data_IF_467210376245
#
_entry.id   IF_467210376245
#
_cell.length_a   1.000
_cell.length_b   1.000
_cell.length_c   1.000
_cell.angle_alpha   90.00
_cell.angle_beta   90.00
_cell.angle_gamma   90.00
#
_symmetry.space_group_name_H-M   'P 1'
#
loop_
_entity.id
_entity.type
_entity.pdbx_description
1 polymer ?
#
# COMPACT_ATOMS: atom_id res chain seq x y z
N UNK A 1 6.66 -12.38 8.12
CA UNK A 1 5.37 -12.22 8.51
C UNK A 1 4.89 -13.28 7.14
N UNK A 2 4.40 -13.88 7.21
CA UNK A 2 3.34 -13.90 6.15
C UNK A 2 2.11 -14.47 6.41
N UNK A 3 1.27 -14.02 5.10
CA UNK A 3 -0.15 -13.81 5.04
C UNK A 3 -0.85 -12.63 6.40
N UNK A 4 -0.54 -11.87 5.37
CA UNK A 4 -0.79 -10.35 6.38
C UNK A 4 -2.21 -10.45 5.90
N UNK A 5 -3.29 -9.50 6.54
CA UNK A 5 -4.88 -8.75 5.90
C UNK A 5 -4.63 -6.94 5.78
N UNK A 6 -5.03 -7.15 4.43
CA UNK A 6 -5.01 -5.79 3.85
C UNK A 6 -5.84 -5.42 3.05
N UNK A 7 -6.36 -3.90 3.10
CA UNK A 7 -7.22 -3.32 2.58
C UNK A 7 -6.95 -2.76 1.17
N UNK A 8 -7.56 -2.09 0.56
CA UNK A 8 -7.62 -1.76 -1.15
C UNK A 8 -8.26 -0.84 -1.04
N UNK A 9 -7.98 0.54 -1.62
CA UNK A 9 -8.67 1.55 -1.92
C UNK A 9 -8.11 1.79 -3.33
N UNK A 10 -9.99 2.26 -3.72
CA UNK A 10 -9.39 2.17 -5.27
C UNK A 10 -9.62 4.36 -5.54
N UNK A 11 -9.15 4.72 -5.86
CA UNK A 11 -8.67 6.09 -6.30
C UNK A 11 -9.01 6.64 -7.96
N UNK A 12 -10.36 6.52 -7.85
CA UNK A 12 -10.71 7.00 -9.23
C UNK A 12 -11.29 7.90 -9.77
N UNK A 13 -11.80 8.61 -10.71
CA UNK A 13 -12.67 9.93 -11.09
C UNK A 13 -13.85 9.74 -11.23
N UNK A 14 -14.74 10.89 -10.14
CA UNK A 14 -15.87 10.81 -10.25
C UNK A 14 -16.79 10.51 -11.36
N UNK A 15 -17.59 9.89 -11.35
CA UNK A 15 -18.13 9.67 -13.44
C UNK A 15 -19.03 10.82 -14.19
N UNK A 16 -19.42 12.26 -12.91
CA UNK A 16 -19.79 12.96 -13.44
C UNK A 16 -19.20 14.12 -13.76
N UNK A 17 -17.39 13.99 -13.55
CA UNK A 17 -17.25 15.43 -13.96
C UNK A 17 -15.51 14.62 -14.76
N UNK A 18 -15.44 14.60 -16.36
CA UNK A 18 -14.39 14.92 -16.89
C UNK A 18 -13.52 15.39 -16.57
N UNK A 19 -12.65 15.54 -15.22
CA UNK A 19 -12.14 16.35 -14.61
C UNK A 19 -10.83 15.62 -14.73
N UNK A 20 -9.28 16.45 -15.28
CA UNK A 20 -8.05 16.02 -15.56
C UNK A 20 -7.56 15.67 -14.53
N UNK A 21 -7.71 16.50 -13.62
CA UNK A 21 -7.02 16.80 -12.12
C UNK A 21 -6.78 14.58 -11.89
N UNK A 22 -7.53 14.20 -11.89
CA UNK A 22 -7.35 12.84 -11.13
C UNK A 22 -6.67 11.85 -11.88
N UNK A 23 -5.32 11.14 -11.28
CA UNK A 23 -4.50 10.05 -12.15
C UNK A 23 -5.28 8.86 -11.15
N UNK A 24 -5.84 7.63 -11.87
CA UNK A 24 -6.35 6.27 -11.27
C UNK A 24 -5.60 5.89 -10.40
N UNK A 25 -5.17 5.39 -9.58
CA UNK A 25 -4.57 4.21 -9.15
C UNK A 25 -5.33 3.85 -7.70
N UNK A 26 -4.13 2.85 -7.15
CA UNK A 26 -4.89 1.73 -6.15
C UNK A 26 -4.13 1.86 -4.94
N UNK A 27 -4.44 2.18 -3.78
CA UNK A 27 -3.85 2.22 -2.24
C UNK A 27 -3.55 0.71 -2.09
N UNK A 28 -2.55 0.48 -1.61
CA UNK A 28 -2.72 -1.21 -0.68
C UNK A 28 -2.46 -0.55 0.64
N UNK A 29 -2.94 -0.88 1.63
CA UNK A 29 -2.61 -0.87 3.17
C UNK A 29 -2.49 -2.01 4.02
N UNK A 30 -1.58 -2.72 4.45
CA UNK A 30 -1.38 -3.90 5.36
C UNK A 30 -1.91 -3.66 6.59
N UNK A 31 -2.35 -4.64 7.02
CA UNK A 31 -2.95 -4.27 8.54
C UNK A 31 -1.43 -4.80 9.29
N UNK A 32 -0.34 -4.14 9.43
CA UNK A 32 0.57 -4.32 10.46
C UNK A 32 0.55 -4.23 11.90
N UNK A 33 -0.08 -3.03 12.24
CA UNK A 33 -0.40 -2.30 13.25
C UNK A 33 -1.82 -1.87 13.60
N UNK A 34 -2.13 -1.90 14.68
CA UNK A 34 -3.62 -1.23 15.11
C UNK A 34 -3.38 -0.08 15.32
N UNK A 35 -4.60 1.30 14.83
CA UNK A 35 -4.59 2.21 15.31
C UNK A 35 -5.09 2.99 16.59
N UNK A 36 -4.21 3.78 17.26
CA UNK A 36 -4.51 4.12 18.66
C UNK A 36 -5.56 5.39 18.18
N UNK A 37 -6.06 5.56 19.42
CA UNK A 37 -7.11 6.68 19.99
C UNK A 37 -5.91 7.92 18.96
N UNK A 38 -5.09 8.49 18.93
CA UNK A 38 -4.50 9.52 18.60
C UNK A 38 -4.75 9.15 16.99
N UNK A 39 -4.81 8.27 16.14
CA UNK A 39 -4.39 8.34 14.41
C UNK A 39 -6.13 8.20 14.13
N UNK A 40 -7.31 7.64 15.18
CA UNK A 40 -8.12 7.62 14.84
C UNK A 40 -9.23 9.03 15.30
N UNK A 41 -8.49 9.58 16.06
CA UNK A 41 -9.27 11.26 16.32
C UNK A 41 -8.82 12.46 15.54
N UNK A 42 -7.80 12.14 15.78
CA UNK A 42 -7.24 13.54 14.45
C UNK A 42 -6.86 13.17 12.97
N UNK A 43 -6.87 11.71 12.60
CA UNK A 43 -6.34 11.60 10.97
C UNK A 43 -5.34 11.82 10.84
N UNK A 44 -4.47 11.84 11.62
CA UNK A 44 -2.51 11.54 11.41
C UNK A 44 -2.13 10.69 11.72
N UNK A 45 -1.53 9.61 10.94
CA UNK A 45 -0.77 8.40 10.96
C UNK A 45 0.68 8.66 11.52
N UNK A 46 0.73 7.72 12.08
CA UNK A 46 2.76 7.94 12.59
C UNK A 46 3.09 6.39 11.29
N UNK A 47 3.97 6.81 11.19
CA UNK A 47 4.64 5.56 10.44
C UNK A 47 5.92 5.45 10.93
N UNK A 48 6.57 4.37 11.31
CA UNK A 48 7.69 4.24 12.18
C UNK A 48 8.58 3.61 11.04
N UNK A 49 8.26 3.39 9.89
CA UNK A 49 8.62 2.83 8.20
C UNK A 49 9.29 4.06 7.50
N UNK A 50 10.13 4.51 7.29
CA UNK A 50 10.54 5.26 6.21
C UNK A 50 9.80 4.58 4.61
N UNK A 51 9.70 5.38 3.79
CA UNK A 51 9.14 5.01 2.55
C UNK A 51 10.31 4.63 1.44
N UNK A 52 11.45 4.97 1.60
CA UNK A 52 12.79 4.24 1.01
C UNK A 52 12.73 3.41 1.46
N UNK A 53 13.42 2.50 2.84
CA UNK A 53 13.15 1.95 3.26
C UNK A 53 12.02 0.69 2.64
N UNK A 54 11.04 0.95 3.31
CA UNK A 54 9.83 -0.09 2.89
C UNK A 54 9.90 -0.12 1.05
N UNK A 55 10.77 0.93 0.37
CA UNK A 55 10.33 0.67 -1.14
C UNK A 55 11.84 -0.52 -1.45
N UNK A 56 12.81 -0.20 -0.66
CA UNK A 56 13.96 -0.80 -1.21
C UNK A 56 13.72 -2.55 -0.46
N UNK A 57 12.78 -2.93 0.66
CA UNK A 57 12.42 -4.60 1.56
C UNK A 57 11.32 -4.95 0.06
N UNK A 58 10.45 -4.59 -0.10
CA UNK A 58 9.41 -5.21 -1.15
C UNK A 58 9.79 -5.06 -2.32
N UNK A 59 10.30 -4.15 -2.81
CA UNK A 59 11.02 -4.40 -4.24
C UNK A 59 12.17 -5.75 -4.62
N UNK A 60 12.76 -5.56 -3.06
CA UNK A 60 13.37 -6.96 -3.11
C UNK A 60 13.16 -8.29 -3.27
N UNK A 61 11.95 -7.96 -2.36
CA UNK A 61 10.85 -9.39 -2.01
C UNK A 61 10.09 -9.64 -3.50
N UNK A 62 9.47 -8.27 -4.05
CA UNK A 62 8.65 -8.70 -5.29
C UNK A 62 9.38 -9.41 -6.26
N UNK A 63 10.62 -9.41 -6.75
CA UNK A 63 11.44 -9.82 -7.57
C UNK A 63 11.82 -11.13 -7.22
N UNK A 64 12.10 -11.19 -6.41
CA UNK A 64 12.28 -13.07 -5.98
C UNK A 64 10.76 -13.75 -5.95
N UNK A 65 9.61 -13.15 -5.50
CA UNK A 65 8.69 -14.20 -5.74
C UNK A 65 7.95 -13.96 -7.15
N UNK A 66 8.07 -13.04 -7.90
CA UNK A 66 8.29 -12.90 -9.99
C UNK A 66 9.06 -14.17 -9.80
N UNK A 67 10.31 -14.37 -10.13
CA UNK A 67 11.41 -15.56 -10.31
C UNK A 67 10.69 -16.70 -9.55
N UNK A 68 10.57 -16.75 -8.36
CA UNK A 68 9.77 -18.16 -8.15
C UNK A 68 8.68 -18.79 -9.08
N UNK A 69 7.88 -17.27 -9.11
CA UNK A 69 6.46 -18.20 -9.75
C UNK A 69 6.52 -18.07 -11.16
N UNK A 70 7.90 -18.00 -11.99
CA UNK A 70 8.33 -18.11 -13.16
C UNK A 70 9.14 -19.81 -13.45
N UNK A 71 9.23 -20.17 -12.14
CA UNK A 71 10.29 -21.27 -12.09
C UNK A 71 11.28 -20.77 -11.98
N UNK A 72 12.18 -19.94 -12.03
CA UNK A 72 13.49 -19.32 -12.16
C UNK A 72 13.84 -19.13 -10.85
N UNK A 73 14.60 -20.67 -10.14
CA UNK A 73 15.57 -20.86 -9.30
C UNK A 73 16.69 -19.84 -9.41
#
# INVERSE_FOLDING_TARGET
>A
MKDIYFNLAFHISPEKKNNVMIHWHIEVYPQISNWSGFERAFGVYMNNVSPEHAAEVLRSSCRKELAESLGVK
#
